data_IF_691373536731
#
_entry.id   IF_691373536731
#
_cell.length_a   1.000
_cell.length_b   1.000
_cell.length_c   1.000
_cell.angle_alpha   90.00
_cell.angle_beta   90.00
_cell.angle_gamma   90.00
#
_symmetry.space_group_name_H-M   'P 1'
#
loop_
_entity.id
_entity.type
_entity.pdbx_description
1 polymer ?
#
# COMPACT_ATOMS: atom_id res chain seq x y z
N UNK A 1 14.13 -6.22 4.68
CA UNK A 1 13.49 -6.47 3.71
C UNK A 1 12.33 -7.79 3.88
N UNK A 2 11.77 -7.33 4.27
CA UNK A 2 10.22 -8.14 4.66
C UNK A 2 9.91 -9.59 3.83
N UNK A 3 9.90 -9.32 2.01
CA UNK A 3 9.73 -10.36 1.07
C UNK A 3 11.16 -11.23 1.41
N UNK A 4 12.13 -11.00 1.77
CA UNK A 4 13.36 -11.48 1.27
C UNK A 4 13.83 -12.35 3.02
N UNK A 5 13.06 -11.88 3.88
CA UNK A 5 13.36 -12.45 5.11
C UNK A 5 12.15 -13.77 5.18
N UNK A 6 11.00 -13.91 4.16
CA UNK A 6 10.47 -14.73 3.87
C UNK A 6 11.14 -15.88 3.18
N UNK A 7 11.83 -15.23 2.05
CA UNK A 7 12.33 -16.06 1.00
C UNK A 7 13.69 -16.68 1.63
N UNK A 8 14.19 -16.24 2.66
CA UNK A 8 15.77 -16.60 2.71
C UNK A 8 15.10 -17.57 4.09
N UNK A 9 14.06 -17.76 4.45
CA UNK A 9 13.66 -18.34 5.92
C UNK A 9 14.16 -17.92 7.07
N UNK A 10 14.00 -16.80 7.34
CA UNK A 10 14.35 -15.82 8.39
C UNK A 10 13.01 -15.73 9.30
N UNK A 11 11.77 -15.81 8.18
CA UNK A 11 10.36 -15.49 8.44
C UNK A 11 9.65 -16.37 8.19
N UNK A 12 8.15 -16.71 8.52
CA UNK A 12 7.33 -17.80 7.67
C UNK A 12 6.48 -16.71 7.16
N UNK A 13 6.36 -15.21 7.99
CA UNK A 13 5.01 -14.21 7.49
C UNK A 13 6.00 -12.75 7.30
N UNK A 14 5.28 -12.26 6.48
CA UNK A 14 6.18 -10.61 6.68
C UNK A 14 4.71 -9.87 6.08
N UNK A 15 5.05 -8.32 6.60
CA UNK A 15 3.47 -7.53 6.86
C UNK A 15 4.33 -6.65 5.99
N UNK A 16 3.61 -5.80 4.82
CA UNK A 16 4.40 -4.98 3.82
C UNK A 16 2.79 -4.36 3.42
N UNK A 17 3.16 -3.16 2.81
CA UNK A 17 2.25 -2.50 1.51
C UNK A 17 2.23 -3.70 0.34
N UNK A 18 1.02 -3.49 -0.27
CA UNK A 18 1.02 -4.02 -1.97
C UNK A 18 1.84 -4.14 -3.15
N UNK A 19 1.77 -2.74 -2.69
CA UNK A 19 2.73 -2.40 -3.90
C UNK A 19 4.46 -2.67 -4.14
N UNK A 20 4.93 -2.83 -2.99
CA UNK A 20 6.21 -3.09 -2.70
C UNK A 20 6.36 -4.66 -3.63
N UNK A 21 5.25 -5.58 -3.52
CA UNK A 21 5.38 -7.02 -4.13
C UNK A 21 5.73 -6.52 -6.02
N UNK A 22 5.08 -5.45 -6.27
CA UNK A 22 4.60 -4.89 -7.60
C UNK A 22 5.68 -4.23 -8.29
N UNK A 23 6.27 -3.64 -7.16
CA UNK A 23 7.68 -2.94 -7.40
C UNK A 23 8.90 -3.69 -7.58
N UNK A 24 9.00 -4.75 -6.72
CA UNK A 24 9.85 -6.03 -6.82
C UNK A 24 9.92 -6.55 -8.06
N UNK A 25 8.41 -7.12 -8.41
CA UNK A 25 7.74 -7.98 -9.48
C UNK A 25 8.37 -7.20 -10.78
N UNK A 26 8.75 -5.61 -10.89
CA UNK A 26 8.43 -4.99 -12.19
C UNK A 26 10.41 -4.60 -12.45
N UNK A 27 11.36 -5.15 -10.89
CA UNK A 27 12.17 -4.76 -10.69
C UNK A 27 13.16 -5.42 -11.90
N UNK A 28 13.96 -4.69 -12.93
CA UNK A 28 14.95 -5.30 -13.75
C UNK A 28 16.33 -4.64 -13.52
N UNK A 29 16.49 -4.15 -12.68
CA UNK A 29 18.32 -3.65 -12.26
C UNK A 29 18.52 -4.79 -11.20
N UNK A 30 17.67 -4.83 -10.64
CA UNK A 30 17.78 -6.23 -9.38
C UNK A 30 17.15 -7.41 -9.58
N UNK A 31 17.51 -8.21 -10.30
CA UNK A 31 16.72 -9.52 -10.51
C UNK A 31 16.27 -10.31 -9.74
N UNK A 32 16.79 -10.71 -8.97
CA UNK A 32 17.15 -11.25 -7.44
C UNK A 32 15.45 -11.00 -6.90
N UNK A 33 15.44 -9.31 -6.97
CA UNK A 33 13.56 -9.22 -6.13
C UNK A 33 12.65 -10.07 -6.41
N UNK A 34 12.80 -10.58 -8.00
CA UNK A 34 11.38 -11.32 -8.37
C UNK A 34 11.47 -12.83 -8.18
N UNK A 35 12.45 -12.75 -7.82
CA UNK A 35 12.45 -14.39 -7.14
C UNK A 35 11.59 -14.81 -5.84
N UNK A 36 12.23 -13.47 -4.73
CA UNK A 36 11.86 -13.26 -3.81
C UNK A 36 10.48 -12.90 -3.51
N UNK A 37 10.04 -12.18 -4.44
CA UNK A 37 8.44 -11.90 -4.71
C UNK A 37 7.45 -12.94 -5.41
N UNK A 38 8.18 -14.07 -6.18
CA UNK A 38 7.40 -15.33 -6.86
C UNK A 38 7.27 -15.97 -5.76
N UNK A 39 8.41 -16.07 -4.28
CA UNK A 39 8.35 -17.21 -3.65
C UNK A 39 7.54 -17.54 -2.39
N UNK A 40 6.30 -16.00 -2.21
CA UNK A 40 5.32 -15.57 -1.54
C UNK A 40 4.28 -15.44 -2.14
N UNK A 41 2.90 -15.72 -1.35
CA UNK A 41 1.96 -15.62 -1.60
C UNK A 41 1.20 -14.21 -0.70
N UNK A 42 0.49 -13.38 -1.67
CA UNK A 42 -0.56 -12.26 -0.74
C UNK A 42 -1.21 -13.00 -0.07
N UNK A 43 -1.48 -12.19 1.19
CA UNK A 43 -2.37 -12.88 2.15
C UNK A 43 -3.09 -11.27 2.37
N UNK A 44 -4.42 -11.48 1.97
CA UNK A 44 -5.49 -10.47 2.79
C UNK A 44 -6.00 -10.95 3.82
N UNK A 45 -5.81 -10.72 5.05
CA UNK A 45 -6.23 -10.91 6.86
C UNK A 45 -7.43 -9.95 6.80
N UNK A 46 -8.22 -10.95 7.43
CA UNK A 46 -9.49 -10.73 7.93
C UNK A 46 -10.67 -10.77 6.75
N UNK A 47 -10.52 -10.85 5.48
CA UNK A 47 -11.41 -11.08 5.00
C UNK A 47 -12.87 -11.65 5.11
N UNK A 48 -13.03 -12.78 6.13
CA UNK A 48 -14.06 -12.93 6.35
C UNK A 48 -14.99 -12.28 7.69
N UNK A 49 -14.05 -11.70 8.28
CA UNK A 49 -14.85 -10.53 9.13
C UNK A 49 -14.89 -8.93 8.84
N UNK A 50 -14.18 -8.05 9.14
CA UNK A 50 -13.74 -6.30 9.15
C UNK A 50 -13.41 -6.05 7.25
N UNK A 51 -12.23 -7.23 7.61
CA UNK A 51 -11.68 -6.56 5.72
C UNK A 51 -10.26 -6.09 6.23
N UNK A 52 -9.56 -6.65 5.04
CA UNK A 52 -8.68 -6.29 5.02
C UNK A 52 -8.31 -4.46 5.72
N UNK A 53 -6.93 -3.93 6.38
CA UNK A 53 -6.77 -2.92 6.65
C UNK A 53 -6.19 -2.31 4.99
N UNK A 54 -6.68 -1.09 5.21
CA UNK A 54 -6.24 -0.16 3.42
C UNK A 54 -5.30 0.88 4.33
N UNK A 55 -4.54 1.17 3.61
CA UNK A 55 -3.69 2.39 3.18
C UNK A 55 -3.93 3.33 2.42
N UNK A 56 -3.95 4.55 2.64
CA UNK A 56 -4.29 5.95 1.04
C UNK A 56 -3.50 7.05 0.85
N UNK A 57 -3.43 6.71 -0.24
CA UNK A 57 -2.26 8.07 -1.22
C UNK A 57 -3.13 8.73 -0.76
N UNK A 58 -2.67 10.02 -0.93
CA UNK A 58 -3.78 11.71 -0.67
C UNK A 58 -2.50 12.72 -1.34
N UNK A 59 -3.17 13.31 -1.91
CA UNK A 59 -2.66 14.82 -2.51
C UNK A 59 -3.42 16.19 -1.52
N UNK A 60 -2.61 17.03 -1.14
CA UNK A 60 -3.28 18.19 -0.30
C UNK A 60 -2.56 19.59 -0.86
N UNK A 61 -3.82 20.39 -0.94
CA UNK A 61 -3.34 21.52 -1.64
C UNK A 61 -2.60 22.58 -0.14
N UNK A 62 -1.58 22.50 -0.02
CA UNK A 62 -0.81 23.85 0.80
C UNK A 62 -1.18 25.47 0.62
N UNK A 63 -1.33 25.87 2.05
CA UNK A 63 -2.06 27.40 1.85
C UNK A 63 -1.81 28.45 1.77
N UNK A 64 -0.48 28.22 0.87
CA UNK A 64 0.31 29.26 0.54
C UNK A 64 1.04 28.65 -0.77
N UNK A 65 0.11 28.27 -1.31
CA UNK A 65 0.88 27.41 -2.73
C UNK A 65 1.14 28.52 -3.70
N UNK A 66 1.41 28.89 -4.48
CA UNK A 66 2.27 29.76 -5.40
C UNK A 66 1.35 29.90 -6.77
N UNK A 67 1.11 27.94 -6.95
CA UNK A 67 0.65 27.51 -8.23
C UNK A 67 -0.34 27.55 -8.15
N UNK A 68 -1.69 27.71 -7.56
CA UNK A 68 -2.98 26.93 -6.86
C UNK A 68 -3.54 26.99 -8.06
N UNK A 69 -3.97 27.11 -9.38
CA UNK A 69 -4.91 26.61 -9.67
C UNK A 69 -4.49 25.75 -11.07
N UNK A 70 -3.18 25.53 -10.83
CA UNK A 70 -2.43 24.22 -11.91
C UNK A 70 -2.63 23.14 -10.67
N UNK A 71 -2.23 23.55 -9.29
CA UNK A 71 -2.38 22.66 -8.34
C UNK A 71 -3.68 21.57 -8.41
N UNK A 72 -4.41 22.43 -8.22
CA UNK A 72 -5.92 22.29 -8.33
C UNK A 72 -6.54 21.11 -10.02
N UNK A 73 -5.92 21.81 -11.07
CA UNK A 73 -5.87 20.96 -12.05
C UNK A 73 -5.26 19.62 -11.95
N UNK A 74 -4.43 19.53 -11.31
CA UNK A 74 -3.51 18.31 -11.09
C UNK A 74 -4.27 17.31 -9.98
N UNK A 75 -4.74 18.01 -9.31
CA UNK A 75 -5.79 17.15 -8.37
C UNK A 75 -6.92 16.62 -8.91
N UNK A 76 -7.62 17.42 -10.04
CA UNK A 76 -8.95 16.62 -10.90
C UNK A 76 -8.13 16.03 -11.46
N UNK A 77 -7.17 15.98 -12.45
CA UNK A 77 -6.53 14.84 -13.01
C UNK A 77 -6.47 13.66 -12.24
N UNK A 78 -5.93 13.67 -10.78
CA UNK A 78 -5.29 12.56 -10.29
C UNK A 78 -6.77 12.15 -9.68
N UNK A 79 -7.67 12.60 -9.65
CA UNK A 79 -9.02 12.41 -9.45
C UNK A 79 -9.72 11.78 -10.63
N UNK A 80 -9.66 11.80 -11.70
CA UNK A 80 -10.04 11.40 -13.12
C UNK A 80 -9.91 9.73 -13.48
N UNK A 81 -10.89 9.54 -14.32
CA UNK A 81 -9.96 8.03 -15.03
C UNK A 81 -9.15 7.36 -15.41
N UNK A 82 -8.46 8.46 -16.34
CA UNK A 82 -7.48 8.13 -16.45
C UNK A 82 -6.06 8.22 -15.77
N UNK A 83 -6.25 9.73 -15.09
CA UNK A 83 -5.59 9.59 -13.82
C UNK A 83 -5.55 8.83 -12.33
N UNK A 84 -6.33 7.97 -12.42
CA UNK A 84 -6.34 6.60 -11.21
C UNK A 84 -6.31 5.37 -12.05
N UNK A 85 -6.25 5.05 -13.46
CA UNK A 85 -5.61 4.38 -13.95
C UNK A 85 -4.04 4.09 -14.27
N UNK A 86 -3.95 5.73 -14.53
CA UNK A 86 -2.17 5.54 -15.33
C UNK A 86 -1.60 5.56 -13.33
N UNK A 87 -1.99 5.54 -12.30
CA UNK A 87 -1.62 5.93 -11.37
C UNK A 87 -1.38 4.28 -10.23
N UNK A 88 -2.38 3.77 -10.70
CA UNK A 88 -2.98 2.48 -10.17
C UNK A 88 -1.86 1.76 -10.82
N UNK A 89 -1.68 1.78 -12.06
CA UNK A 89 -0.57 0.79 -12.78
C UNK A 89 1.22 1.16 -13.08
N UNK A 90 1.10 2.44 -12.55
CA UNK A 90 2.97 2.85 -12.14
C UNK A 90 3.18 2.21 -10.89
N UNK A 91 2.54 2.76 -10.24
CA UNK A 91 2.62 2.59 -8.42
C UNK A 91 2.28 1.40 -8.03
N UNK A 92 1.16 0.36 -8.34
CA UNK A 92 0.76 -1.31 -8.45
C UNK A 92 0.18 -1.09 -7.15
N UNK A 93 -1.19 0.14 -7.49
CA UNK A 93 -1.76 0.43 -6.36
C UNK A 93 -3.05 0.23 -6.89
N UNK A 94 -4.18 -0.07 -5.64
CA UNK A 94 -5.61 -0.25 -6.20
C UNK A 94 -6.29 1.56 -6.50
N UNK A 95 -7.12 1.64 -7.54
CA UNK A 95 -7.61 2.79 -7.58
C UNK A 95 -8.94 2.93 -6.44
N UNK A 96 -8.53 4.05 -6.31
CA UNK A 96 -9.50 4.95 -5.02
C UNK A 96 -11.09 5.32 -5.90
N UNK A 97 -10.73 5.09 -6.83
CA UNK A 97 -12.11 5.90 -7.39
C UNK A 97 -13.19 4.68 -7.95
N UNK A 98 -14.28 4.72 -7.51
CA UNK A 98 -15.39 3.02 -8.17
C UNK A 98 -15.27 3.08 -9.56
N UNK A 99 -15.16 2.21 -10.14
CA UNK A 99 -15.32 1.51 -11.76
C UNK A 99 -14.10 1.60 -12.40
N UNK A 100 -12.86 2.11 -11.86
CA UNK A 100 -11.61 2.02 -12.33
C UNK A 100 -11.02 0.75 -12.53
N UNK A 101 -10.71 0.07 -13.63
CA UNK A 101 -10.35 -1.11 -13.54
C UNK A 101 -8.94 -1.23 -13.08
N UNK A 102 -8.89 -2.18 -12.19
CA UNK A 102 -7.65 -2.24 -11.90
C UNK A 102 -6.53 -2.86 -12.63
N UNK A 103 -4.99 -2.95 -12.35
CA UNK A 103 -4.03 -3.06 -13.42
C UNK A 103 -4.42 -4.83 -13.42
N UNK A 104 -3.39 -5.17 -14.34
CA UNK A 104 -3.71 -6.75 -14.54
C UNK A 104 -2.83 -7.29 -13.62
N UNK A 105 -1.41 -6.83 -12.91
CA UNK A 105 -0.41 -6.85 -11.83
C UNK A 105 -1.15 -6.93 -10.46
N UNK A 106 -2.15 -6.27 -10.20
CA UNK A 106 -3.08 -5.81 -9.36
C UNK A 106 -4.38 -6.62 -8.86
N UNK A 107 -4.99 -7.13 -10.24
CA UNK A 107 -5.54 -7.86 -10.44
C UNK A 107 -5.57 -10.04 -9.99
N UNK A 108 -4.38 -9.63 -10.27
CA UNK A 108 -3.74 -11.03 -9.87
C UNK A 108 -3.15 -11.33 -8.54
N UNK A 109 -3.43 -10.80 -7.98
CA UNK A 109 -3.41 -10.46 -6.38
C UNK A 109 -4.75 -11.29 -5.80
N UNK A 110 -5.87 -11.15 -6.72
CA UNK A 110 -7.41 -11.76 -6.44
C UNK A 110 -8.08 -10.36 -5.31
N UNK A 111 -9.14 -10.88 -5.68
CA UNK A 111 -10.07 -9.78 -4.73
C UNK A 111 -10.09 -9.91 -3.02
N UNK A 112 -10.08 -8.84 -2.28
CA UNK A 112 -10.41 -8.41 -1.20
C UNK A 112 -11.71 -7.50 -0.68
N UNK A 113 -11.85 -8.02 0.93
CA UNK A 113 -12.46 -6.98 1.33
C UNK A 113 -11.45 -5.80 2.38
N UNK A 114 -12.39 -4.67 1.86
CA UNK A 114 -11.73 -2.89 2.38
C UNK A 114 -12.10 -3.75 3.78
N UNK A 115 -11.65 -3.09 5.09
CA UNK A 115 -11.79 -2.28 6.34
C UNK A 115 -12.63 -0.94 6.08
N UNK A 116 -13.77 -0.56 6.50
CA UNK A 116 -15.18 0.75 6.15
C UNK A 116 -14.48 0.79 7.19
N UNK A 117 -13.51 1.25 8.24
CA UNK A 117 -12.98 2.29 9.26
C UNK A 117 -12.76 3.57 8.74
N UNK A 118 -12.84 4.63 8.99
CA UNK A 118 -12.60 5.61 8.42
C UNK A 118 -11.44 6.28 8.75
N UNK A 119 -10.74 7.22 7.96
CA UNK A 119 -9.63 8.14 7.83
C UNK A 119 -9.66 8.54 9.18
N UNK A 120 -10.86 8.98 10.01
CA UNK A 120 -11.04 9.92 11.31
C UNK A 120 -10.58 9.38 12.58
N UNK A 121 -11.33 7.96 12.17
CA UNK A 121 -11.40 7.07 13.07
C UNK A 121 -9.73 7.07 13.30
N UNK A 122 -8.71 6.53 12.36
CA UNK A 122 -7.27 6.34 12.52
C UNK A 122 -6.77 6.96 12.63
N UNK A 123 -6.88 8.28 12.22
CA UNK A 123 -6.30 9.33 12.89
C UNK A 123 -6.39 9.66 14.42
N UNK A 124 -7.65 9.46 15.30
CA UNK A 124 -7.74 9.70 16.55
C UNK A 124 -6.94 8.80 17.27
N UNK A 125 -6.41 7.31 16.60
CA UNK A 125 -5.86 6.14 17.30
C UNK A 125 -4.44 6.41 17.03
N UNK A 126 -3.85 7.59 16.06
CA UNK A 126 -2.54 7.51 15.61
C UNK A 126 -1.70 7.46 17.21
N UNK A 127 -2.04 8.36 17.89
CA UNK A 127 -1.09 8.80 19.12
C UNK A 127 -0.91 7.23 20.00
N UNK A 128 -2.09 6.51 20.06
CA UNK A 128 -2.02 5.63 20.87
C UNK A 128 -1.12 4.42 20.27
N UNK A 129 -1.27 4.22 18.98
CA UNK A 129 -0.59 3.14 18.04
C UNK A 129 0.79 3.37 17.77
N UNK A 130 1.26 4.82 18.17
CA UNK A 130 2.79 5.25 18.52
C UNK A 130 3.35 4.98 19.67
N UNK A 131 2.75 5.24 20.41
CA UNK A 131 2.78 4.64 21.85
C UNK A 131 2.92 2.94 22.10
N UNK A 132 2.20 2.42 21.87
CA UNK A 132 1.78 0.80 21.85
C UNK A 132 2.92 0.24 20.85
N UNK A 133 3.40 0.81 19.59
CA UNK A 133 5.04 0.75 18.73
C UNK A 133 6.11 1.08 19.65
N UNK A 134 6.31 2.01 20.46
CA UNK A 134 7.16 2.10 21.45
C UNK A 134 7.85 1.56 22.58
N UNK A 135 6.11 1.09 22.87
CA UNK A 135 6.15 0.23 23.77
C UNK A 135 6.39 -1.57 23.82
N UNK A 136 5.84 -1.80 22.90
CA UNK A 136 6.61 -3.28 22.30
C UNK A 136 7.62 -3.54 21.75
N UNK A 137 8.41 -2.69 21.48
CA UNK A 137 10.06 -2.31 20.60
C UNK A 137 9.64 -3.10 18.71
N UNK A 138 8.44 -2.90 18.45
CA UNK A 138 8.10 -3.02 17.24
C UNK A 138 9.40 -3.05 15.86
N UNK A 139 9.69 -1.50 16.28
CA UNK A 139 10.97 -1.12 15.24
C UNK A 139 12.23 -1.80 15.92
N UNK A 140 12.24 -2.10 16.92
CA UNK A 140 13.70 -2.57 17.76
C UNK A 140 14.41 -3.44 16.88
N UNK A 141 13.62 -4.37 15.63
CA UNK A 141 14.22 -5.91 15.19
C UNK A 141 14.36 -6.58 15.98
N UNK A 142 14.60 -8.26 15.75
CA UNK A 142 14.60 -9.27 16.22
C UNK A 142 15.65 -9.14 17.53
N UNK A 143 15.40 -9.69 18.52
CA UNK A 143 16.17 -9.80 19.90
C UNK A 143 17.21 -10.28 19.47
N UNK A 144 18.06 -10.09 19.52
CA UNK A 144 19.87 -10.78 19.49
C UNK A 144 20.01 -11.84 20.37
#
# INVERSE_FOLDING_TARGET
>A
MQVKGVYSGECDLAVGNTYYMGAMLKNEKEPEQKEWANSVNMLFPNTNDRGTHVNVSGAVLAKNAPNKDNALKLMEFLASDEGQEMYADVNNEYPVKEGVPWSPLVKSWGPFKADPISLNEIAALRKKASELVDKVGFDDGPSS
#
